data_IF_670034881176
#
_entry.id   IF_670034881176
#
_cell.length_a   1.000
_cell.length_b   1.000
_cell.length_c   1.000
_cell.angle_alpha   90.00
_cell.angle_beta   90.00
_cell.angle_gamma   90.00
#
_symmetry.space_group_name_H-M   'P 1'
#
loop_
_entity.id
_entity.type
_entity.pdbx_description
1 polymer ?
#
# COMPACT_ATOMS: atom_id res chain seq x y z
N UNK A 1 0.99 -22.05 -21.09
CA UNK A 1 1.48 -20.58 -21.89
C UNK A 1 0.66 -19.56 -20.40
N UNK A 2 -0.19 -20.04 -20.33
CA UNK A 2 -0.84 -18.66 -19.11
C UNK A 2 -0.06 -18.50 -17.96
N UNK A 3 0.53 -18.99 -17.34
CA UNK A 3 1.45 -19.47 -16.00
C UNK A 3 2.74 -18.05 -16.83
N UNK A 4 3.53 -18.72 -17.72
CA UNK A 4 4.32 -18.32 -18.36
C UNK A 4 4.03 -16.88 -18.93
N UNK A 5 2.96 -16.30 -19.45
CA UNK A 5 2.87 -14.81 -19.67
C UNK A 5 2.92 -13.92 -18.14
N UNK A 6 1.53 -14.59 -17.65
CA UNK A 6 2.14 -13.86 -16.06
C UNK A 6 2.99 -13.66 -15.69
N UNK A 7 3.98 -14.88 -15.62
CA UNK A 7 5.38 -14.54 -14.79
C UNK A 7 6.44 -13.57 -15.54
N UNK A 8 6.10 -13.79 -16.91
CA UNK A 8 7.15 -12.52 -17.22
C UNK A 8 6.58 -11.65 -17.84
N UNK A 9 5.29 -11.16 -17.53
CA UNK A 9 4.85 -9.94 -17.05
C UNK A 9 5.18 -9.04 -15.86
N UNK A 10 4.81 -10.02 -14.79
CA UNK A 10 4.87 -9.81 -13.42
C UNK A 10 6.73 -9.41 -13.10
N UNK A 11 7.24 -9.93 -14.17
CA UNK A 11 9.14 -9.91 -13.90
C UNK A 11 9.05 -8.33 -14.46
N UNK A 12 8.59 -8.42 -16.02
CA UNK A 12 8.36 -7.00 -16.75
C UNK A 12 8.02 -5.65 -15.99
N UNK A 13 7.35 -5.68 -15.13
CA UNK A 13 6.68 -4.62 -14.17
C UNK A 13 7.79 -4.41 -13.12
N UNK A 14 8.12 -5.45 -12.21
CA UNK A 14 9.11 -5.40 -11.65
C UNK A 14 10.16 -4.64 -12.19
N UNK A 15 10.59 -5.36 -12.98
CA UNK A 15 11.77 -4.54 -13.61
C UNK A 15 11.95 -3.39 -14.01
N UNK A 16 10.56 -2.90 -14.62
CA UNK A 16 10.58 -1.90 -14.97
C UNK A 16 10.77 -0.68 -13.73
N UNK A 17 10.28 -0.82 -12.75
CA UNK A 17 9.87 -0.14 -11.36
C UNK A 17 11.43 0.03 -11.09
N UNK A 18 13.11 -1.56 -10.76
CA UNK A 18 13.73 -1.66 -10.40
C UNK A 18 14.40 -0.74 -11.35
N UNK A 19 14.18 -0.29 -12.73
CA UNK A 19 14.53 0.09 -13.48
C UNK A 19 14.43 1.67 -13.88
N UNK A 20 13.69 2.23 -13.29
CA UNK A 20 13.11 3.45 -12.94
C UNK A 20 13.82 4.06 -12.05
N UNK A 21 15.25 3.83 -11.76
CA UNK A 21 15.82 4.12 -10.55
C UNK A 21 15.43 5.44 -10.00
N UNK A 22 15.11 7.02 -10.52
CA UNK A 22 14.49 7.75 -10.09
C UNK A 22 13.39 7.79 -9.50
N UNK A 23 12.35 6.81 -9.83
CA UNK A 23 10.89 6.57 -9.09
C UNK A 23 11.46 5.89 -7.58
N UNK A 24 12.11 4.61 -7.95
CA UNK A 24 12.42 3.80 -6.61
C UNK A 24 12.86 4.63 -5.90
N UNK A 25 13.98 5.64 -5.85
CA UNK A 25 14.66 6.34 -5.00
C UNK A 25 13.50 7.67 -4.39
N UNK A 26 12.28 8.11 -4.81
CA UNK A 26 11.94 8.87 -4.20
C UNK A 26 10.77 8.19 -3.70
N UNK A 27 10.18 7.15 -3.85
CA UNK A 27 9.16 6.16 -3.55
C UNK A 27 9.69 5.50 -1.57
N UNK A 28 10.85 5.29 -1.93
CA UNK A 28 11.48 4.94 -0.76
C UNK A 28 12.33 6.05 -0.01
N UNK A 29 13.12 6.99 -0.41
CA UNK A 29 13.12 8.38 0.41
C UNK A 29 12.60 8.92 1.01
N UNK A 30 10.64 8.80 0.78
CA UNK A 30 10.06 9.47 1.15
C UNK A 30 9.01 9.33 2.71
N UNK A 31 9.37 7.80 2.88
CA UNK A 31 8.42 6.83 4.20
C UNK A 31 10.26 6.93 5.01
N UNK A 32 11.71 6.85 4.39
CA UNK A 32 12.87 6.55 4.91
C UNK A 32 12.95 7.66 5.51
N UNK A 33 12.46 8.92 5.20
CA UNK A 33 13.09 10.91 5.71
C UNK A 33 12.17 10.59 6.43
N UNK A 34 10.51 10.27 6.41
CA UNK A 34 9.81 10.55 7.30
C UNK A 34 10.24 9.90 8.63
N UNK A 35 10.86 8.64 8.59
CA UNK A 35 11.14 7.79 9.84
C UNK A 35 12.26 8.40 10.75
N UNK A 36 13.18 9.10 9.82
CA UNK A 36 14.59 9.64 10.48
C UNK A 36 13.96 10.94 11.03
N UNK A 37 13.36 12.16 10.46
CA UNK A 37 12.46 13.37 10.96
C UNK A 37 12.00 13.27 12.35
N UNK A 38 11.14 11.58 12.20
CA UNK A 38 10.21 11.51 13.48
C UNK A 38 10.44 10.96 14.49
N UNK A 39 11.52 9.70 14.76
CA UNK A 39 12.45 9.13 15.12
C UNK A 39 13.55 10.12 16.37
N UNK A 40 14.59 11.30 15.47
CA UNK A 40 14.52 12.26 15.90
C UNK A 40 14.61 13.33 16.79
N UNK A 41 12.84 13.85 15.90
CA UNK A 41 12.41 15.05 16.50
C UNK A 41 11.06 14.41 17.49
N UNK A 42 10.68 13.67 17.04
CA UNK A 42 9.62 13.29 18.50
C UNK A 42 10.09 12.56 19.68
N UNK A 43 11.10 12.12 19.47
CA UNK A 43 12.32 11.83 20.72
C UNK A 43 12.42 10.49 20.49
N UNK A 44 13.63 9.79 21.03
CA UNK A 44 14.53 8.90 20.72
C UNK A 44 14.28 7.44 21.54
N UNK A 45 12.57 7.47 21.83
CA UNK A 45 12.71 6.40 22.96
C UNK A 45 11.96 5.12 22.12
N UNK A 46 12.75 4.16 22.89
CA UNK A 46 12.49 2.47 22.06
C UNK A 46 10.73 2.24 21.34
N UNK A 47 10.07 2.80 22.18
CA UNK A 47 8.44 2.80 21.66
C UNK A 47 8.11 3.49 20.60
N UNK A 48 8.73 5.15 20.20
CA UNK A 48 8.41 5.76 19.57
C UNK A 48 9.04 5.47 18.08
N UNK A 49 10.59 5.14 18.44
CA UNK A 49 10.95 4.18 17.41
C UNK A 49 10.44 3.14 16.88
N UNK A 50 10.15 2.03 17.47
CA UNK A 50 9.05 0.99 16.69
C UNK A 50 7.74 1.24 16.10
N UNK A 51 7.28 2.07 16.89
CA UNK A 51 6.00 2.64 16.86
C UNK A 51 6.01 3.65 14.71
N UNK A 52 7.16 4.60 14.87
CA UNK A 52 7.38 5.19 13.48
C UNK A 52 7.82 3.93 12.36
N UNK A 53 8.54 3.02 12.82
CA UNK A 53 9.29 2.33 12.36
C UNK A 53 8.20 1.37 11.28
N UNK A 54 7.36 0.33 11.78
CA UNK A 54 6.27 -0.12 11.31
C UNK A 54 4.92 0.81 10.19
N UNK A 55 5.08 2.27 11.36
CA UNK A 55 4.07 3.60 10.79
C UNK A 55 4.58 3.71 9.15
N UNK A 56 6.11 3.86 8.93
CA UNK A 56 6.33 4.22 8.08
C UNK A 56 6.72 2.97 6.94
N UNK A 57 6.87 1.85 7.56
CA UNK A 57 7.22 0.69 6.45
C UNK A 57 5.14 0.59 5.84
N UNK A 58 4.51 0.75 6.76
CA UNK A 58 3.10 0.53 5.99
C UNK A 58 2.43 1.69 5.45
N UNK A 59 2.93 3.17 5.75
CA UNK A 59 2.85 3.99 4.68
C UNK A 59 3.71 4.00 3.54
N UNK A 60 4.91 3.40 3.59
CA UNK A 60 5.61 3.32 1.98
C UNK A 60 4.94 2.65 1.02
N UNK A 61 4.44 1.14 2.19
CA UNK A 61 3.66 -0.44 1.26
C UNK A 61 2.64 0.62 0.51
N UNK A 62 1.22 1.21 1.29
CA UNK A 62 0.47 1.79 0.79
C UNK A 62 0.76 2.92 -0.60
N UNK A 63 1.76 3.54 -0.29
CA UNK A 63 1.97 4.64 -1.01
C UNK A 63 2.90 3.67 -2.53
N UNK A 64 3.27 2.69 -2.15
CA UNK A 64 3.49 1.82 -3.66
C UNK A 64 2.25 1.36 -3.99
N UNK A 65 1.23 0.92 -3.51
CA UNK A 65 0.05 0.56 -3.79
C UNK A 65 -0.72 1.53 -4.45
N UNK A 66 -1.22 2.59 -3.33
CA UNK A 66 -2.32 3.61 -3.74
C UNK A 66 -1.77 4.75 -5.15
N UNK A 67 -0.35 5.23 -4.14
CA UNK A 67 -0.10 6.36 -5.13
C UNK A 67 0.63 5.98 -6.74
N UNK A 68 1.26 4.65 -6.56
CA UNK A 68 2.07 4.07 -7.55
C UNK A 68 1.04 3.49 -8.63
N UNK A 69 0.60 2.66 -8.09
CA UNK A 69 -0.01 1.68 -9.09
C UNK A 69 -1.33 2.72 -9.65
N UNK A 70 -2.07 2.96 -8.74
CA UNK A 70 -3.20 3.86 -8.44
C UNK A 70 -3.31 5.17 -10.03
N UNK A 71 -2.08 5.98 -10.27
CA UNK A 71 -1.70 6.63 -10.72
C UNK A 71 -1.28 6.22 -12.22
N UNK A 72 -0.74 4.98 -12.33
CA UNK A 72 -0.37 4.16 -13.49
C UNK A 72 -1.28 3.19 -14.28
N UNK A 73 -2.38 3.03 -13.41
CA UNK A 73 -3.41 2.61 -13.86
C UNK A 73 -4.45 3.15 -15.13
N UNK A 74 -4.15 4.81 -14.43
CA UNK A 74 -4.94 5.72 -14.80
C UNK A 74 -4.49 6.18 -16.07
N UNK A 75 -3.04 6.21 -16.29
CA UNK A 75 -2.25 6.45 -17.34
C UNK A 75 -2.81 5.37 -18.22
N UNK A 76 -2.75 4.44 -18.02
CA UNK A 76 -2.82 3.18 -18.90
C UNK A 76 -4.27 3.19 -19.71
N UNK A 77 -4.90 3.46 -18.73
CA UNK A 77 -6.61 4.25 -19.37
C UNK A 77 -6.53 5.31 -20.40
N UNK A 78 -5.88 5.90 -20.50
CA UNK A 78 -5.67 6.99 -21.39
C UNK A 78 -5.04 6.69 -22.32
N UNK A 79 -3.85 6.10 -22.91
CA UNK A 79 -3.45 4.94 -23.58
C UNK A 79 -3.98 4.31 -24.66
N UNK A 80 -5.43 4.35 -23.88
CA UNK A 80 -6.69 2.97 -24.77
C UNK A 80 -6.50 1.52 -24.63
N UNK A 81 -6.27 1.34 -23.36
CA UNK A 81 -5.71 0.04 -22.38
C UNK A 81 -6.88 -0.90 -23.26
N UNK A 82 -7.91 -1.09 -24.19
CA UNK A 82 -8.66 -1.68 -24.69
C UNK A 82 -7.99 -2.01 -26.46
N UNK A 83 -7.39 -1.31 -26.51
CA UNK A 83 -6.72 -1.20 -28.07
C UNK A 83 -5.35 -1.85 -27.81
N UNK A 84 -4.58 -1.78 -26.71
CA UNK A 84 -3.24 -2.43 -26.42
C UNK A 84 -3.84 -3.80 -26.10
N UNK A 85 -4.83 -4.19 -25.56
CA UNK A 85 -5.50 -5.60 -25.26
C UNK A 85 -5.85 -6.29 -26.76
N UNK A 86 -6.37 -5.80 -27.60
CA UNK A 86 -6.99 -6.03 -29.07
C UNK A 86 -5.45 -7.07 -29.69
N UNK A 87 -4.41 -6.02 -29.10
CA UNK A 87 -3.30 -7.02 -30.46
C UNK A 87 -2.09 -7.50 -28.92
N UNK A 88 -2.56 -8.00 -27.83
CA UNK A 88 -2.00 -9.06 -27.52
C UNK A 88 -2.36 -9.99 -26.60
N UNK A 89 -1.95 -11.51 -27.05
CA UNK A 89 -2.45 -12.63 -26.43
C UNK A 89 -2.77 -12.98 -24.94
N UNK A 90 -2.59 -11.68 -24.00
CA UNK A 90 -2.58 -12.02 -22.89
C UNK A 90 -4.73 -11.97 -21.76
N UNK A 91 -4.39 -12.93 -21.51
CA UNK A 91 -5.82 -12.77 -20.57
C UNK A 91 -5.87 -11.72 -19.47
N UNK A 92 -7.64 -11.21 -19.53
CA UNK A 92 -7.13 -9.96 -18.32
C UNK A 92 -7.09 -10.46 -16.94
N UNK A 93 -7.33 -11.41 -16.39
CA UNK A 93 -7.01 -12.13 -15.42
C UNK A 93 -5.23 -12.21 -15.06
N UNK A 94 -4.59 -12.78 -15.86
CA UNK A 94 -3.52 -12.53 -15.96
C UNK A 94 -2.31 -11.19 -15.89
N UNK A 95 -2.73 -10.02 -16.71
CA UNK A 95 -2.55 -8.79 -16.09
C UNK A 95 -2.85 -7.91 -15.23
N UNK A 96 -4.35 -8.70 -14.82
CA UNK A 96 -4.39 -8.12 -13.52
C UNK A 96 -3.71 -8.57 -12.51
N UNK A 97 -3.68 -10.44 -12.12
CA UNK A 97 -2.48 -10.71 -11.38
C UNK A 97 -1.61 -10.02 -11.30
N UNK A 98 -0.74 -10.13 -12.73
CA UNK A 98 0.52 -9.43 -13.24
C UNK A 98 0.90 -7.67 -12.27
N UNK A 99 -0.21 -7.44 -12.21
CA UNK A 99 0.10 -6.13 -11.55
C UNK A 99 -0.37 -5.98 -9.87
N UNK A 100 -0.56 -6.94 -9.53
CA UNK A 100 -0.85 -7.18 -8.13
C UNK A 100 0.18 -7.88 -7.50
N UNK A 101 0.77 -8.96 -8.18
CA UNK A 101 1.83 -9.66 -8.08
C UNK A 101 3.44 -8.63 -8.18
N UNK A 102 3.29 -7.59 -9.09
CA UNK A 102 4.33 -6.55 -9.37
C UNK A 102 4.22 -5.84 -7.92
N UNK A 103 2.86 -5.29 -7.75
CA UNK A 103 3.02 -3.87 -6.81
C UNK A 103 3.52 -4.93 -5.30
N UNK A 104 2.55 -5.59 -4.93
CA UNK A 104 2.72 -6.64 -3.78
C UNK A 104 4.24 -6.99 -3.83
N UNK A 105 5.25 -7.33 -4.70
CA UNK A 105 6.52 -7.60 -4.66
C UNK A 105 7.50 -6.09 -4.13
N UNK A 106 7.15 -5.09 -4.88
CA UNK A 106 7.47 -4.05 -4.83
C UNK A 106 7.20 -3.39 -3.26
N UNK A 107 5.81 -3.42 -2.78
CA UNK A 107 5.75 -3.58 -0.68
C UNK A 107 6.63 -4.19 -0.48
N UNK A 108 6.86 -5.28 -0.15
CA UNK A 108 7.76 -5.93 0.48
C UNK A 108 9.06 -5.50 0.35
N UNK A 109 9.70 -5.17 -0.67
CA UNK A 109 10.74 -4.52 -0.63
C UNK A 109 11.14 -3.29 -0.06
N UNK A 110 9.41 -2.71 -0.16
CA UNK A 110 9.56 -0.91 0.48
C UNK A 110 9.81 -1.31 2.23
N UNK A 111 8.96 -2.33 2.48
CA UNK A 111 8.72 -2.70 4.00
C UNK A 111 10.22 -3.30 4.64
N UNK A 112 11.09 -3.71 3.53
CA UNK A 112 12.55 -4.88 3.36
C UNK A 112 13.71 -3.39 3.69
N UNK A 113 13.74 -2.23 2.94
CA UNK A 113 14.31 -0.89 3.20
C UNK A 113 13.87 -0.44 4.34
N UNK A 114 12.83 -0.04 4.48
CA UNK A 114 12.43 1.09 5.57
C UNK A 114 12.83 0.52 7.09
N UNK A 115 12.14 -1.16 6.62
CA UNK A 115 12.64 -1.54 8.41
C UNK A 115 14.57 -1.58 8.47
N UNK A 116 14.96 -1.95 7.22
CA UNK A 116 16.63 -2.35 7.52
C UNK A 116 16.70 -0.51 8.23
N UNK A 117 16.42 0.47 7.64
CA UNK A 117 17.29 1.79 7.71
C UNK A 117 16.87 2.04 9.53
N UNK A 118 15.40 1.42 9.50
CA UNK A 118 14.75 1.50 11.03
C UNK A 118 16.41 0.93 11.68
N UNK A 119 16.53 -0.54 11.74
CA UNK A 119 17.01 -0.91 12.81
C UNK A 119 18.96 -0.48 12.72
N UNK A 120 19.00 0.28 11.21
CA UNK A 120 21.00 0.32 11.49
C UNK A 120 20.89 2.08 12.05
N UNK A 121 19.16 2.78 12.19
CA UNK A 121 19.26 3.90 12.83
C UNK A 121 19.00 3.69 14.80
N UNK A 122 19.15 2.00 14.76
CA UNK A 122 19.01 2.05 16.24
C UNK A 122 17.68 1.29 16.95
N UNK A 123 17.01 1.33 16.01
CA UNK A 123 15.28 0.25 16.14
C UNK A 123 15.83 -0.68 17.21
N UNK A 124 15.37 -1.30 18.45
CA UNK A 124 15.56 -2.27 19.19
C UNK A 124 14.57 -2.90 19.09
N UNK A 125 15.02 -3.90 18.68
CA UNK A 125 13.64 -5.59 18.54
C UNK A 125 13.83 -6.58 19.77
N UNK A 126 13.42 -6.75 20.47
CA UNK A 126 13.34 -7.69 21.67
C UNK A 126 13.13 -8.81 21.16
N UNK A 127 12.01 -9.29 19.94
CA UNK A 127 11.79 -10.21 19.23
C UNK A 127 11.68 -10.05 17.58
N UNK A 128 12.66 -10.85 17.34
CA UNK A 128 12.83 -10.43 15.54
C UNK A 128 11.92 -10.94 14.83
N UNK A 129 11.21 -12.23 15.68
CA UNK A 129 10.48 -13.48 14.86
C UNK A 129 8.92 -12.38 15.14
N UNK A 130 8.70 -11.43 16.08
CA UNK A 130 7.52 -10.72 16.02
C UNK A 130 7.78 -9.53 15.10
N UNK A 131 9.21 -8.99 14.61
CA UNK A 131 9.34 -8.35 13.46
C UNK A 131 9.29 -8.29 12.49
N UNK A 132 9.11 -9.67 11.99
CA UNK A 132 9.04 -10.30 10.89
C UNK A 132 7.88 -10.58 10.72
N UNK A 133 6.81 -10.83 11.71
CA UNK A 133 5.27 -11.06 11.79
C UNK A 133 4.81 -10.28 11.44
N UNK A 134 5.25 -8.67 11.83
CA UNK A 134 4.85 -7.58 12.28
C UNK A 134 4.71 -6.89 10.15
N UNK A 135 5.93 -7.44 9.87
CA UNK A 135 6.18 -7.17 7.94
C UNK A 135 5.58 -8.30 7.06
N UNK A 136 5.13 -8.77 7.43
CA UNK A 136 4.32 -10.21 7.25
C UNK A 136 2.83 -9.48 7.16
N UNK A 137 2.44 -8.76 8.17
CA UNK A 137 1.05 -8.33 8.32
C UNK A 137 0.63 -6.99 6.98
N UNK A 138 1.58 -6.61 7.14
CA UNK A 138 2.20 -5.07 6.62
C UNK A 138 2.18 -5.58 4.98
N UNK A 139 2.31 -6.55 4.61
CA UNK A 139 2.48 -7.26 3.42
C UNK A 139 1.13 -7.39 3.05
N UNK A 140 0.90 -8.55 3.71
CA UNK A 140 -0.47 -9.18 2.92
C UNK A 140 -1.62 -8.26 3.78
N UNK A 141 -1.86 -7.28 4.67
CA UNK A 141 -2.49 -6.09 4.78
C UNK A 141 -2.26 -4.65 3.52
N UNK A 142 -1.51 -5.09 2.63
CA UNK A 142 -1.61 -4.43 1.41
C UNK A 142 -2.47 -4.60 0.16
N UNK A 143 -3.41 -5.51 0.45
CA UNK A 143 -4.31 -5.74 -0.67
C UNK A 143 -5.15 -5.03 -0.71
N UNK A 144 -5.60 -4.45 0.53
CA UNK A 144 -7.32 -3.21 0.00
C UNK A 144 -6.96 -2.02 -0.40
N UNK A 145 -5.80 -1.82 -0.22
CA UNK A 145 -4.89 -0.25 -0.71
C UNK A 145 -4.45 -0.69 -2.10
N UNK A 146 -4.39 -2.23 -2.66
CA UNK A 146 -4.14 -2.15 -4.07
C UNK A 146 -5.28 -2.44 -4.45
N UNK A 147 -6.55 -2.73 -4.77
CA UNK A 147 -7.42 -2.96 -4.62
C UNK A 147 -8.55 -1.97 -4.55
N UNK A 148 -8.10 -0.58 -3.59
CA UNK A 148 -8.27 0.61 -3.87
C UNK A 148 -7.86 0.79 -4.85
N UNK A 149 -6.47 1.24 -5.73
CA UNK A 149 -6.12 1.59 -6.82
C UNK A 149 -6.45 1.25 -8.07
N UNK A 150 -6.89 0.04 -7.66
CA UNK A 150 -7.94 -0.92 -9.22
C UNK A 150 -9.03 0.29 -9.24
N UNK A 151 -9.72 0.49 -8.27
CA UNK A 151 -10.82 1.48 -8.30
C UNK A 151 -10.88 2.68 -8.67
N UNK A 152 -9.43 3.26 -8.35
CA UNK A 152 -9.08 4.97 -8.57
C UNK A 152 -8.89 5.21 -10.18
N UNK A 153 -7.78 3.74 -10.87
CA UNK A 153 -7.53 4.00 -12.01
C UNK A 153 -8.45 3.32 -12.64
N UNK A 154 -9.53 3.19 -12.50
CA UNK A 154 -10.89 2.41 -13.10
C UNK A 154 -11.84 3.86 -13.51
N UNK A 155 -12.18 4.87 -12.97
CA UNK A 155 -12.58 5.66 -12.65
C UNK A 155 -12.03 7.06 -13.12
N UNK A 156 -10.60 7.23 -13.03
CA UNK A 156 -9.78 8.51 -13.33
C UNK A 156 -9.18 8.51 -14.67
N UNK A 157 -9.42 9.39 -15.56
CA UNK A 157 -8.42 10.00 -16.41
C UNK A 157 -7.22 10.11 -15.56
N UNK A 158 -5.89 10.35 -16.41
CA UNK A 158 -5.09 10.01 -15.85
C UNK A 158 -4.32 11.18 -14.78
N UNK A 159 -4.56 12.23 -14.95
CA UNK A 159 -4.62 13.61 -14.67
C UNK A 159 -5.05 13.73 -12.97
N UNK A 160 -6.50 13.22 -12.99
CA UNK A 160 -7.64 13.16 -12.06
C UNK A 160 -7.00 11.62 -11.28
N UNK A 161 -6.71 10.52 -11.93
CA UNK A 161 -6.30 9.87 -11.35
C UNK A 161 -4.88 9.67 -10.13
N UNK A 162 -4.09 10.19 -11.05
CA UNK A 162 -2.74 11.13 -10.02
C UNK A 162 -3.00 11.70 -8.83
N UNK A 163 -3.69 12.80 -8.87
CA UNK A 163 -4.21 13.61 -7.97
C UNK A 163 -4.83 12.87 -6.35
N UNK A 164 -6.34 12.02 -6.84
CA UNK A 164 -7.01 11.41 -6.38
C UNK A 164 -6.22 10.15 -5.65
N UNK A 165 -5.37 9.59 -6.38
CA UNK A 165 -4.22 8.58 -5.85
C UNK A 165 -3.41 9.21 -4.47
N UNK A 166 -2.92 10.27 -4.84
CA UNK A 166 -2.27 10.96 -3.60
C UNK A 166 -2.91 11.46 -2.78
N UNK A 167 -3.82 12.27 -3.28
CA UNK A 167 -4.85 12.41 -1.64
C UNK A 167 -5.33 11.53 -1.12
N UNK A 168 -6.12 10.44 -1.73
CA UNK A 168 -6.35 9.42 -0.84
C UNK A 168 -5.26 8.83 0.02
N UNK A 169 -4.06 8.54 -0.77
CA UNK A 169 -3.04 8.17 0.13
C UNK A 169 -2.63 8.88 1.37
N UNK A 170 -2.47 10.48 1.36
CA UNK A 170 -2.54 10.93 2.52
C UNK A 170 -3.18 11.34 3.32
N UNK A 171 -4.46 11.24 3.22
CA UNK A 171 -5.76 11.29 4.12
C UNK A 171 -5.85 9.83 4.64
N UNK A 172 -5.98 9.19 4.20
CA UNK A 172 -5.63 7.28 4.75
C UNK A 172 -4.30 7.17 5.87
N UNK A 173 -3.10 7.78 5.07
CA UNK A 173 -1.99 8.22 5.72
C UNK A 173 -1.89 8.87 7.21
N UNK A 174 -2.59 9.63 7.07
CA UNK A 174 -2.74 10.84 7.91
C UNK A 174 -3.41 10.67 9.17
N UNK A 175 -5.26 10.08 8.71
CA UNK A 175 -6.60 9.44 9.65
C UNK A 175 -5.84 8.41 10.03
N UNK A 176 -5.02 7.40 9.23
CA UNK A 176 -5.09 6.17 9.29
C UNK A 176 -4.02 5.84 10.70
N UNK A 177 -2.99 6.90 11.17
CA UNK A 177 -2.44 6.57 12.43
C UNK A 177 -1.09 6.75 11.63
N UNK A 178 -0.63 6.43 10.18
CA UNK A 178 0.49 6.30 9.66
C UNK A 178 1.64 7.41 9.83
N UNK A 179 1.20 8.51 9.83
CA UNK A 179 1.95 9.65 9.66
C UNK A 179 1.50 10.48 10.74
N UNK A 180 0.94 10.09 11.64
CA UNK A 180 0.86 10.55 13.02
C UNK A 180 -0.13 9.89 14.12
N UNK A 181 0.68 9.66 15.14
CA UNK A 181 0.01 9.07 16.11
C UNK A 181 -0.94 9.08 16.70
N UNK A 182 -2.22 7.77 16.50
CA UNK A 182 -3.63 8.11 16.60
C UNK A 182 -4.11 9.01 18.23
N UNK A 183 -3.17 8.48 19.36
CA UNK A 183 -3.02 9.63 20.66
C UNK A 183 -3.22 10.96 20.53
N UNK A 184 -2.27 10.79 19.34
CA UNK A 184 -1.98 12.96 19.55
C UNK A 184 -2.93 13.83 18.57
N UNK A 185 -4.05 12.79 17.94
CA UNK A 185 -5.63 13.14 17.48
C UNK A 185 -6.52 13.81 18.29
N UNK A 186 -7.45 14.91 17.88
CA UNK A 186 -8.22 15.51 18.42
C UNK A 186 -9.33 14.04 18.79
N UNK A 187 -10.29 13.95 19.25
CA UNK A 187 -11.25 12.72 19.63
C UNK A 187 -12.50 12.35 18.39
N UNK A 188 -12.41 13.32 17.69
CA UNK A 188 -13.32 13.20 16.61
C UNK A 188 -12.76 13.06 15.44
N UNK A 189 -11.15 12.64 15.15
CA UNK A 189 -10.39 12.26 13.78
C UNK A 189 -10.00 10.80 14.87
N UNK A 190 -9.77 10.99 15.91
CA UNK A 190 -9.86 9.27 16.66
C UNK A 190 -10.92 8.20 16.13
N UNK A 191 -12.01 8.89 16.23
CA UNK A 191 -13.46 8.36 16.03
C UNK A 191 -13.66 7.88 14.44
N UNK A 192 -13.32 8.89 13.96
CA UNK A 192 -13.42 8.47 12.23
C UNK A 192 -12.08 7.57 11.75
N UNK A 193 -11.25 7.51 12.45
CA UNK A 193 -10.30 6.04 12.37
C UNK A 193 -10.18 5.01 12.37
N UNK A 194 -10.97 4.65 13.70
CA UNK A 194 -12.17 3.18 13.55
C UNK A 194 -12.52 2.87 12.53
N UNK A 195 -13.37 3.31 11.54
CA UNK A 195 -14.07 2.81 10.23
C UNK A 195 -12.53 2.74 9.10
N UNK A 196 -11.31 3.15 9.41
CA UNK A 196 -10.35 3.72 8.55
C UNK A 196 -9.47 2.18 7.88
N UNK A 197 -9.77 1.76 6.67
CA UNK A 197 -8.47 0.41 6.85
C UNK A 197 -7.54 0.48 7.33
N UNK A 198 -6.37 1.99 6.79
CA UNK A 198 -5.07 2.52 7.05
C UNK A 198 -4.52 2.36 8.69
N UNK A 199 -6.14 2.63 9.69
CA UNK A 199 -5.66 2.50 11.26
C UNK A 199 -5.91 1.03 11.60
N UNK A 200 -6.66 0.18 10.98
CA UNK A 200 -6.66 -1.36 11.20
C UNK A 200 -5.36 -2.21 10.95
N UNK A 201 -5.09 -1.74 9.90
CA UNK A 201 -3.81 -1.89 9.24
C UNK A 201 -2.23 -1.74 9.79
N UNK A 202 -2.55 -0.53 10.60
CA UNK A 202 -1.17 0.04 11.66
C UNK A 202 -1.32 -0.82 12.89
N UNK A 203 -2.70 -0.91 13.19
CA UNK A 203 -2.84 -1.69 14.66
C UNK A 203 -2.80 -2.97 14.80
N UNK A 204 -2.98 -4.18 13.44
CA UNK A 204 -2.60 -4.73 13.06
C UNK A 204 -0.69 -5.65 13.01
N UNK A 205 -0.35 -4.37 12.47
CA UNK A 205 0.69 -4.65 12.29
C UNK A 205 1.49 -4.24 13.50
N UNK A 206 1.41 -3.21 14.58
CA UNK A 206 1.92 -3.35 16.25
C UNK A 206 1.83 -4.41 17.11
N UNK A 207 0.99 -5.24 16.64
CA UNK A 207 0.30 -6.13 17.83
C UNK A 207 1.16 -7.06 17.84
N UNK A 208 2.13 -7.66 16.98
CA UNK A 208 3.32 -8.57 17.33
C UNK A 208 4.20 -8.35 18.54
N UNK A 209 4.44 -7.02 18.11
CA UNK A 209 5.34 -6.30 18.97
C UNK A 209 4.87 -5.72 19.87
N UNK A 210 3.89 -5.95 20.48
CA UNK A 210 2.60 -4.91 21.91
C UNK A 210 2.71 -3.94 21.65
N UNK A 211 2.70 -3.18 20.77
CA UNK A 211 3.03 -1.81 20.38
C UNK A 211 1.45 -1.18 20.19
N UNK A 212 0.70 -1.84 20.24
CA UNK A 212 -0.91 -1.53 19.64
C UNK A 212 -1.16 -1.10 20.57
N UNK A 213 -2.39 -0.02 21.02
CA UNK A 213 -2.79 1.22 22.03
C UNK A 213 -4.09 0.22 22.47
N UNK A 214 -4.70 -0.53 21.65
CA UNK A 214 -6.09 -1.07 22.10
C UNK A 214 -6.67 -1.79 20.50
N UNK A 215 -7.86 -2.68 20.74
CA UNK A 215 -8.54 -3.05 20.12
C UNK A 215 -8.34 -4.80 19.44
N UNK A 216 -9.31 -5.75 18.77
CA UNK A 216 -9.12 -6.94 19.03
C UNK A 216 -8.60 -7.10 17.31
N UNK A 217 -7.74 -7.71 17.16
CA UNK A 217 -7.06 -8.88 16.43
C UNK A 217 -7.53 -9.17 15.06
N UNK A 218 -9.36 -9.70 15.66
CA UNK A 218 -9.81 -10.38 14.29
C UNK A 218 -10.89 -9.29 14.06
N UNK A 219 -11.20 -7.80 15.09
CA UNK A 219 -11.65 -6.81 14.58
C UNK A 219 -11.45 -6.11 13.47
N UNK A 220 -9.85 -6.14 13.57
CA UNK A 220 -8.93 -5.43 12.71
C UNK A 220 -8.63 -6.35 11.06
N UNK A 221 -8.74 -7.61 11.35
CA UNK A 221 -8.41 -8.52 10.44
C UNK A 221 -9.87 -8.22 9.74
N UNK A 222 -10.61 -8.82 9.82
CA UNK A 222 -12.16 -8.53 9.34
C UNK A 222 -12.50 -7.33 9.02
N UNK A 223 -12.21 -6.13 9.51
CA UNK A 223 -12.37 -4.61 8.73
C UNK A 223 -11.43 -4.67 7.40
N UNK A 224 -9.76 -4.97 7.92
CA UNK A 224 -9.28 -4.75 6.28
C UNK A 224 -9.78 -6.15 5.24
N UNK A 225 -10.37 -7.67 5.68
CA UNK A 225 -11.05 -8.16 5.11
C UNK A 225 -12.56 -7.77 3.60
N UNK A 226 -12.96 -7.22 4.58
CA UNK A 226 -14.22 -6.43 4.36
C UNK A 226 -13.89 -5.34 3.26
N UNK A 227 -12.98 -4.56 3.41
CA UNK A 227 -12.32 -3.73 2.81
C UNK A 227 -11.73 -4.47 1.36
N UNK A 228 -11.25 -5.45 1.23
CA UNK A 228 -10.50 -5.70 0.87
C UNK A 228 -11.32 -6.74 -0.62
N UNK A 229 -12.25 -7.19 0.00
CA UNK A 229 -13.72 -8.08 -0.52
C UNK A 229 -14.15 -6.61 -1.48
N UNK A 230 -14.82 -5.78 -0.66
CA UNK A 230 -15.47 -4.36 -1.41
C UNK A 230 -14.89 -3.73 -1.84
N UNK A 231 -13.57 -3.49 -2.12
CA UNK A 231 -13.23 -2.14 -2.93
C UNK A 231 -12.46 -3.30 -4.60
N UNK A 232 -12.17 -5.05 -4.22
CA UNK A 232 -12.45 -6.03 -5.04
C UNK A 232 -13.20 -5.83 -5.89
N UNK A 233 -14.41 -6.14 -5.28
CA UNK A 233 -15.89 -6.11 -5.53
C UNK A 233 -16.30 -5.31 -7.03
N UNK A 234 -15.49 -3.69 -6.22
CA UNK A 234 -16.03 -2.63 -6.83
C UNK A 234 -15.18 -2.34 -7.84
N UNK A 235 -13.99 -2.71 -8.08
CA UNK A 235 -12.91 -2.97 -9.00
C UNK A 235 -13.40 -3.87 -10.41
N UNK A 236 -13.80 -5.10 -10.05
CA UNK A 236 -14.60 -5.57 -10.87
C UNK A 236 -15.58 -5.04 -11.50
N UNK A 237 -16.85 -4.78 -10.38
CA UNK A 237 -17.75 -3.77 -11.39
C UNK A 237 -17.54 -2.78 -12.26
N UNK A 238 -16.70 -2.35 -11.80
CA UNK A 238 -16.05 -0.87 -12.86
C UNK A 238 -15.49 -1.46 -14.18
N UNK A 239 -14.56 -2.49 -13.86
CA UNK A 239 -14.22 -3.10 -15.02
C UNK A 239 -15.16 -3.59 -16.29
N UNK A 240 -16.35 -3.98 -15.93
CA UNK A 240 -17.39 -5.18 -16.63
C UNK A 240 -18.22 -3.71 -17.07
N UNK A 241 -18.46 -2.70 -16.43
CA UNK A 241 -19.31 -1.50 -16.78
C UNK A 241 -18.35 -0.75 -18.15
N UNK A 242 -16.87 -1.01 -17.82
CA UNK A 242 -15.92 -0.01 -19.03
C UNK A 242 -15.74 -0.93 -20.23
N UNK A 243 -16.20 -2.46 -20.02
CA UNK A 243 -16.03 -3.52 -21.32
C UNK A 243 -17.42 -3.17 -21.76
N UNK A 244 -18.62 -2.81 -21.32
CA UNK A 244 -19.58 -2.49 -21.86
C UNK A 244 -20.12 -1.25 -22.93
N UNK A 245 -19.99 -0.09 -22.64
CA UNK A 245 -19.37 1.12 -22.91
C UNK A 245 -18.55 1.26 -24.07
N UNK A 246 -17.85 0.74 -24.42
CA UNK A 246 -17.16 0.57 -25.57
C UNK A 246 -17.90 -0.60 -26.77
N UNK A 247 -18.91 -0.79 -26.95
CA UNK A 247 -19.68 -0.72 -28.23
C UNK A 247 -20.22 0.01 -28.55
#
# INVERSE_FOLDING_TARGET
MILFALRAQSKLEFLRFLRNGRALFFTLLVPIGYYLIFSYGFGNTHALQLHFGIAMAGFGTSGVSLGTLGSRLAQERQLGWLRLRQTTPLSPLAYFAAKVLATFSMAGMTIICVLTVALLEGLRVDNYWALVASALILWCGSLPFIALAFVIGSWTDAETGYIVSIGVYLVLGYLGGLLQPLQLMPGVLQDVARFLPSAHYLLLALRPLQAASSGSALEDVLLLLGYTVLFTALAIWSYRRSATAGR
#
